data_IF_952967719623
#
_entry.id   IF_952967719623
#
_cell.length_a   1.000
_cell.length_b   1.000
_cell.length_c   1.000
_cell.angle_alpha   90.00
_cell.angle_beta   90.00
_cell.angle_gamma   90.00
#
_symmetry.space_group_name_H-M   'P 1'
#
loop_
_entity.id
_entity.type
_entity.pdbx_description
1 polymer ?
#
# COMPACT_ATOMS: atom_id res chain seq x y z
N UNK A 1 24.75 3.77 27.62
CA UNK A 1 23.67 3.88 27.85
C UNK A 1 22.71 4.83 27.29
N UNK A 2 21.52 4.86 26.99
CA UNK A 2 20.49 5.35 26.08
C UNK A 2 19.80 6.42 27.19
N UNK A 3 20.37 7.80 27.08
CA UNK A 3 19.23 8.55 28.23
C UNK A 3 17.67 8.70 27.81
N UNK A 4 17.09 8.22 29.26
CA UNK A 4 15.55 7.67 28.95
C UNK A 4 15.14 8.84 29.99
N UNK A 5 15.21 9.75 29.54
CA UNK A 5 14.41 11.05 30.48
C UNK A 5 13.26 11.66 29.76
N UNK A 6 12.42 12.04 30.46
CA UNK A 6 10.73 11.76 30.15
C UNK A 6 10.98 12.45 29.29
N UNK A 7 11.77 13.12 28.93
CA UNK A 7 11.50 14.50 27.45
C UNK A 7 11.06 13.91 26.17
N UNK A 8 11.25 12.13 25.88
CA UNK A 8 10.57 12.24 24.99
C UNK A 8 8.96 11.74 24.92
N UNK A 9 8.50 12.42 26.05
CA UNK A 9 6.73 12.53 26.82
C UNK A 9 6.19 14.18 25.85
N UNK A 10 7.12 14.92 26.15
CA UNK A 10 7.45 16.59 26.12
C UNK A 10 7.02 16.78 24.25
N UNK A 11 7.19 15.87 23.83
CA UNK A 11 6.80 16.34 22.30
C UNK A 11 5.41 15.31 21.77
N UNK A 12 4.43 16.12 21.02
CA UNK A 12 3.73 15.64 20.77
C UNK A 12 4.12 14.61 19.41
N UNK A 13 3.63 13.24 19.70
CA UNK A 13 4.55 12.13 18.85
C UNK A 13 3.48 12.78 17.05
N UNK A 14 4.55 12.07 16.15
CA UNK A 14 3.98 12.27 14.71
C UNK A 14 3.47 10.93 14.53
N UNK A 15 2.37 10.85 13.49
CA UNK A 15 2.10 9.97 12.86
C UNK A 15 2.06 9.44 11.37
N UNK A 16 2.22 8.14 10.96
CA UNK A 16 2.51 8.16 9.67
C UNK A 16 1.18 6.84 9.10
N UNK A 17 0.60 6.81 7.95
CA UNK A 17 -0.62 5.89 7.85
C UNK A 17 -0.09 5.20 6.66
N UNK A 18 -0.37 3.40 6.65
CA UNK A 18 0.08 2.96 5.42
C UNK A 18 -1.45 2.40 5.12
N UNK A 19 -2.35 2.40 3.71
CA UNK A 19 -3.45 1.29 3.52
C UNK A 19 -2.93 1.03 2.39
N UNK A 20 -3.20 -0.93 2.14
CA UNK A 20 -3.12 -1.79 1.30
C UNK A 20 -4.47 -1.35 0.20
N UNK A 21 -4.50 -1.78 -0.30
CA UNK A 21 -5.40 -2.32 -1.98
C UNK A 21 -5.44 -3.49 -2.23
N UNK A 22 -6.37 -3.62 -3.07
CA UNK A 22 -6.65 -4.47 -4.38
C UNK A 22 -6.65 -4.24 -5.82
N UNK A 23 -5.38 -4.52 -5.97
CA UNK A 23 -5.41 -4.19 -7.44
C UNK A 23 -6.49 -4.61 -8.38
N UNK A 24 -7.82 -4.39 -9.19
CA UNK A 24 -8.62 -5.45 -9.62
C UNK A 24 -8.99 -4.71 -11.16
N UNK A 25 -9.47 -5.42 -12.10
CA UNK A 25 -9.91 -5.35 -13.51
C UNK A 25 -11.04 -4.48 -13.76
N UNK A 26 -11.26 -3.96 -14.91
CA UNK A 26 -12.84 -3.25 -15.13
C UNK A 26 -13.71 -3.81 -14.46
N UNK A 27 -13.90 -4.90 -14.15
CA UNK A 27 -15.26 -6.15 -13.64
C UNK A 27 -14.80 -6.36 -12.01
N UNK A 28 -14.10 -5.91 -10.83
CA UNK A 28 -13.40 -5.89 -10.08
C UNK A 28 -12.94 -7.04 -9.36
N UNK A 29 -12.37 -7.48 -10.20
CA UNK A 29 -11.88 -9.04 -9.99
C UNK A 29 -10.12 -8.47 -9.32
N UNK A 30 -9.63 -9.38 -8.52
CA UNK A 30 -8.28 -9.36 -8.22
C UNK A 30 -7.63 -9.68 -9.37
N UNK A 31 -6.46 -8.54 -9.72
CA UNK A 31 -5.61 -9.22 -10.63
C UNK A 31 -3.95 -8.62 -11.09
N UNK A 32 -3.16 -9.15 -11.05
CA UNK A 32 -1.55 -8.89 -10.83
C UNK A 32 -1.21 -7.31 -11.68
N UNK A 33 -1.68 -6.52 -11.05
CA UNK A 33 -1.39 -4.83 -11.38
C UNK A 33 -0.01 -5.19 -10.78
N UNK A 34 0.01 -4.81 -9.92
CA UNK A 34 1.01 -4.24 -8.37
C UNK A 34 2.48 -4.01 -9.22
N UNK A 35 2.98 -5.44 -9.56
CA UNK A 35 4.30 -4.85 -10.89
C UNK A 35 4.32 -3.63 -11.37
N UNK A 36 3.47 -3.65 -12.22
CA UNK A 36 3.36 -2.58 -13.24
C UNK A 36 2.81 -1.07 -12.83
N UNK A 37 2.71 -1.00 -11.65
CA UNK A 37 2.10 0.22 -11.13
C UNK A 37 3.32 1.14 -9.95
N UNK A 38 4.13 -0.52 -9.76
CA UNK A 38 5.50 -0.16 -8.89
C UNK A 38 6.41 -0.05 -8.96
N UNK A 39 6.92 -1.09 -10.55
CA UNK A 39 8.16 -0.72 -11.10
C UNK A 39 8.29 -0.28 -12.79
N UNK A 40 7.14 -0.69 -12.97
CA UNK A 40 7.17 -0.49 -14.63
C UNK A 40 6.77 0.92 -14.96
N UNK A 41 5.80 1.73 -14.09
CA UNK A 41 5.77 2.97 -14.52
C UNK A 41 6.22 3.92 -13.12
N UNK A 42 6.25 5.28 -13.69
CA UNK A 42 6.54 6.17 -12.58
C UNK A 42 5.34 6.39 -11.59
N UNK A 43 5.12 6.51 -10.33
CA UNK A 43 3.76 7.00 -9.68
C UNK A 43 3.73 8.42 -9.27
N UNK A 44 3.21 8.84 -9.82
CA UNK A 44 3.03 10.44 -9.61
C UNK A 44 3.34 11.42 -8.19
N UNK A 45 3.41 12.31 -7.97
CA UNK A 45 2.89 13.35 -6.73
C UNK A 45 1.53 13.01 -6.34
N UNK A 46 1.06 12.89 -4.86
CA UNK A 46 2.32 12.55 -3.73
C UNK A 46 2.78 11.51 -3.32
N UNK A 47 2.80 10.37 -4.14
CA UNK A 47 3.07 9.11 -3.75
C UNK A 47 4.16 7.96 -4.09
N UNK A 48 5.08 9.06 -5.33
CA UNK A 48 6.05 8.84 -5.40
C UNK A 48 7.33 8.23 -4.79
N UNK A 49 8.03 7.15 -4.89
CA UNK A 49 8.38 5.94 -3.73
C UNK A 49 7.51 6.01 -2.60
N UNK A 50 5.97 6.00 -2.81
CA UNK A 50 5.38 5.89 -1.16
C UNK A 50 4.23 4.74 -1.51
N UNK A 51 4.59 4.20 -2.90
CA UNK A 51 4.11 3.00 -3.10
C UNK A 51 4.70 1.20 -3.44
N UNK A 52 4.56 0.46 -2.97
CA UNK A 52 5.25 -0.49 -2.88
C UNK A 52 4.48 -1.89 -3.33
N UNK A 53 4.60 -3.16 -3.84
CA UNK A 53 3.61 -4.18 -3.83
C UNK A 53 3.83 -4.99 -2.59
N UNK A 54 2.89 -5.82 -2.66
CA UNK A 54 3.10 -6.87 -0.96
C UNK A 54 3.25 -8.11 -1.59
N UNK A 55 2.86 -9.35 -0.92
CA UNK A 55 3.16 -10.77 -1.25
C UNK A 55 2.65 -11.48 -1.97
N UNK A 56 1.31 -10.98 -2.63
CA UNK A 56 0.65 -10.85 -3.84
C UNK A 56 0.08 -10.01 -4.93
N UNK A 57 0.66 -10.68 -5.90
CA UNK A 57 0.71 -9.47 -7.07
C UNK A 57 -0.54 -8.48 -7.28
N UNK A 58 -1.88 -8.90 -6.43
CA UNK A 58 -2.94 -8.10 -6.89
C UNK A 58 -3.17 -7.45 -5.38
N UNK A 59 -1.91 -6.67 -4.47
CA UNK A 59 -2.11 -5.75 -3.29
C UNK A 59 -0.87 -5.11 -3.91
N UNK A 60 -1.63 -3.65 -3.47
CA UNK A 60 -0.24 -2.69 -3.41
C UNK A 60 -1.25 -2.01 -2.10
N UNK A 61 0.57 -0.95 -1.63
CA UNK A 61 0.13 -0.71 -0.24
C UNK A 61 0.86 0.69 -0.85
N UNK A 62 0.09 1.67 -0.11
CA UNK A 62 0.40 2.97 0.53
C UNK A 62 0.81 3.62 1.48
N UNK A 63 2.12 4.68 1.34
CA UNK A 63 2.16 5.10 2.31
C UNK A 63 1.86 6.78 2.55
N UNK A 64 1.85 7.55 3.72
CA UNK A 64 1.83 8.89 4.01
C UNK A 64 3.11 9.23 4.41
N UNK A 65 3.71 10.41 3.67
CA UNK A 65 4.98 10.86 4.82
C UNK A 65 4.37 11.16 5.97
N UNK A 66 5.73 11.18 7.38
CA UNK A 66 5.24 11.39 8.44
C UNK A 66 4.76 13.10 8.36
N UNK A 67 3.24 12.74 9.33
CA UNK A 67 2.75 13.77 9.85
C UNK A 67 2.93 14.29 11.33
N UNK A 68 2.94 15.40 11.43
CA UNK A 68 2.89 15.98 12.98
C UNK A 68 1.88 16.12 13.32
N UNK A 69 0.78 16.00 13.51
CA UNK A 69 -0.37 15.55 14.07
C UNK A 69 -1.62 14.74 13.35
N UNK A 70 -2.16 14.09 14.23
CA UNK A 70 -3.13 12.95 13.79
C UNK A 70 -4.03 13.78 13.34
N UNK A 71 -4.75 14.77 13.65
CA UNK A 71 -5.12 15.78 12.43
C UNK A 71 -5.00 15.94 11.35
N UNK A 72 -4.01 15.81 10.88
CA UNK A 72 -3.39 15.84 8.74
C UNK A 72 -3.73 14.49 8.38
N UNK A 73 -3.86 13.45 9.44
CA UNK A 73 -4.45 11.97 8.45
C UNK A 73 -5.20 12.11 7.29
N UNK A 74 -6.51 12.28 7.83
CA UNK A 74 -7.73 12.24 6.94
C UNK A 74 -7.46 12.85 5.42
N UNK A 75 -6.98 14.19 5.50
CA UNK A 75 -6.46 14.61 4.57
C UNK A 75 -5.42 13.80 3.48
N UNK A 76 -4.40 13.62 4.19
CA UNK A 76 -3.26 12.96 3.61
C UNK A 76 -3.84 11.57 3.10
N UNK A 77 -4.28 11.15 3.51
CA UNK A 77 -5.28 9.62 3.17
C UNK A 77 -5.86 9.76 2.07
N UNK A 78 -7.02 10.75 2.19
CA UNK A 78 -7.87 10.84 0.47
C UNK A 78 -6.80 11.29 -0.21
N UNK A 79 -6.02 12.35 0.15
CA UNK A 79 -5.27 12.74 -1.01
C UNK A 79 -4.59 11.50 -2.04
N UNK A 80 -3.65 10.65 -1.23
CA UNK A 80 -3.09 9.40 -1.41
C UNK A 80 -4.15 8.22 -2.38
N UNK A 81 -5.36 8.58 -1.55
CA UNK A 81 -6.15 7.31 -2.56
C UNK A 81 -6.90 7.74 -3.48
N UNK A 82 -6.99 9.19 -3.98
CA UNK A 82 -7.20 9.66 -4.69
C UNK A 82 -6.32 9.66 -6.02
N UNK A 83 -5.00 9.98 -5.85
CA UNK A 83 -3.75 9.56 -6.68
C UNK A 83 -3.62 8.24 -6.83
N UNK A 84 -3.76 7.27 -6.15
CA UNK A 84 -3.37 6.47 -6.11
C UNK A 84 -4.61 5.68 -7.20
N UNK A 85 -6.22 6.04 -7.24
CA UNK A 85 -7.05 5.61 -7.79
C UNK A 85 -6.53 6.06 -9.46
N UNK A 86 -6.44 6.87 -9.57
CA UNK A 86 -6.55 8.08 -10.54
C UNK A 86 -5.41 7.49 -11.46
N UNK A 87 -4.07 7.31 -10.95
CA UNK A 87 -2.77 6.40 -10.97
C UNK A 87 -2.91 5.11 -11.83
N UNK A 88 -3.79 3.93 -11.03
CA UNK A 88 -4.07 2.78 -11.37
C UNK A 88 -5.24 2.34 -12.42
N UNK A 89 -6.05 3.87 -12.67
CA UNK A 89 -6.99 3.67 -14.20
C UNK A 89 -6.58 4.29 -15.15
N UNK A 90 -5.38 5.21 -15.27
CA UNK A 90 -4.19 5.87 -16.23
C UNK A 90 -3.94 4.37 -16.82
N UNK A 91 -3.27 2.88 -15.99
CA UNK A 91 -2.87 1.62 -16.40
C UNK A 91 -3.85 0.49 -16.59
N UNK A 92 -4.76 1.45 -16.60
CA UNK A 92 -5.90 -0.04 -17.09
C UNK A 92 -6.22 -0.32 -15.86
N UNK A 93 -6.05 -0.02 -14.27
CA UNK A 93 -6.59 -0.99 -13.46
C UNK A 93 -7.52 0.04 -12.43
N UNK A 94 -8.30 -0.59 -11.50
CA UNK A 94 -9.16 -0.14 -10.47
C UNK A 94 -8.18 -0.43 -8.90
N UNK A 95 -8.62 0.26 -7.96
CA UNK A 95 -8.18 -0.36 -6.72
C UNK A 95 -9.53 -0.14 -6.05
N UNK A 96 -9.87 -1.32 -5.03
CA UNK A 96 -10.87 -1.90 -4.19
C UNK A 96 -10.29 -1.65 -2.28
N UNK A 97 -10.60 -1.16 -2.03
CA UNK A 97 -10.34 -0.83 -0.80
C UNK A 97 -11.33 -1.66 0.18
N UNK A 98 -10.78 -3.05 0.75
CA UNK A 98 -11.35 -4.00 1.49
C UNK A 98 -10.55 -4.83 2.38
N UNK A 99 -10.73 -5.38 3.33
CA UNK A 99 -10.41 -6.32 3.85
C UNK A 99 -9.90 -7.55 3.69
N UNK A 100 -10.91 -8.10 3.09
CA UNK A 100 -11.12 -9.22 2.79
C UNK A 100 -11.99 -9.00 1.59
N UNK A 101 -11.25 -9.69 -0.10
CA UNK A 101 -12.07 -9.34 -1.33
C UNK A 101 -12.87 -10.70 -1.35
N UNK A 102 -14.27 -10.78 -2.36
CA UNK A 102 -14.71 -12.28 -2.26
C UNK A 102 -14.23 -12.75 -2.86
N UNK A 103 -13.60 -12.31 -4.52
CA UNK A 103 -12.63 -12.94 -5.56
C UNK A 103 -11.24 -12.92 -5.72
N UNK A 104 -10.48 -12.54 -4.25
CA UNK A 104 -9.36 -12.61 -3.96
C UNK A 104 -9.30 -14.54 -3.69
N UNK A 105 -8.31 -15.16 -4.70
CA UNK A 105 -7.94 -16.84 -4.29
C UNK A 105 -6.67 -16.48 -4.40
N UNK A 106 -5.68 -16.45 -3.21
CA UNK A 106 -4.55 -16.37 -2.86
C UNK A 106 -4.17 -17.50 -3.61
N UNK A 107 -4.25 -19.03 -3.66
CA UNK A 107 -3.70 -20.14 -4.43
C UNK A 107 -3.68 -20.11 -5.92
N UNK A 108 -4.19 -19.47 -6.65
CA UNK A 108 -4.77 -19.45 -7.82
C UNK A 108 -3.70 -17.92 -8.69
N UNK A 109 -3.38 -17.08 -7.23
CA UNK A 109 -2.44 -15.95 -8.45
C UNK A 109 -1.25 -15.87 -7.73
N UNK A 110 -0.41 -14.33 -8.93
CA UNK A 110 0.98 -14.24 -8.83
C UNK A 110 1.77 -14.43 -7.23
N UNK A 111 2.48 -14.65 -6.96
CA UNK A 111 3.03 -14.16 -5.56
C UNK A 111 4.35 -13.60 -5.95
N UNK A 112 4.73 -12.55 -5.14
CA UNK A 112 6.17 -11.43 -5.06
C UNK A 112 7.35 -12.84 -5.13
N UNK A 113 8.03 -13.11 -6.26
CA UNK A 113 9.43 -13.69 -6.14
C UNK A 113 10.12 -13.44 -5.12
N UNK A 114 10.22 -12.21 -4.55
CA UNK A 114 10.86 -11.83 -3.79
C UNK A 114 11.62 -12.74 -2.08
N UNK A 115 13.06 -12.96 -1.84
CA UNK A 115 13.67 -13.98 -1.17
C UNK A 115 12.69 -13.62 0.25
N UNK A 116 12.45 -12.88 0.73
CA UNK A 116 11.58 -12.52 1.62
C UNK A 116 10.17 -13.23 2.24
N UNK A 117 9.62 -13.20 0.82
CA UNK A 117 8.32 -13.47 0.63
C UNK A 117 8.09 -15.26 0.96
N UNK A 118 9.21 -15.73 0.62
CA UNK A 118 9.44 -17.49 0.05
C UNK A 118 8.75 -18.31 1.22
N UNK A 119 9.50 -17.80 2.69
CA UNK A 119 8.95 -18.24 3.89
C UNK A 119 7.80 -18.17 4.35
N UNK A 120 6.74 -17.19 3.79
CA UNK A 120 5.59 -17.15 4.01
C UNK A 120 4.44 -17.69 3.04
N UNK A 121 5.26 -17.82 2.06
CA UNK A 121 4.37 -19.25 1.18
C UNK A 121 4.49 -20.86 1.35
N UNK A 122 5.56 -21.15 2.16
CA UNK A 122 5.56 -22.40 2.57
C UNK A 122 4.30 -23.03 3.60
N UNK A 123 3.30 -23.80 3.50
CA UNK A 123 2.54 -24.29 4.20
C UNK A 123 3.24 -25.57 5.08
N UNK A 124 3.20 -25.45 6.01
CA UNK A 124 3.63 -26.31 7.04
C UNK A 124 3.01 -27.83 6.49
#
# INVERSE_FOLDING_TARGET
MPDWSGTVFDELGTVGVEEEYFVVDSDGVPTAGSDQLVYENDAPEPITGDVDHELFKFVIETRTKKLDSPAQAPEAVRTIRKTLQEYAAEHGFQIAAAGIHPAADWRLQEHAEKPRYRSQLDPL
#
